data_IF_983530238939
#
_entry.id   IF_983530238939
#
_cell.length_a   1.000
_cell.length_b   1.000
_cell.length_c   1.000
_cell.angle_alpha   90.00
_cell.angle_beta   90.00
_cell.angle_gamma   90.00
#
_symmetry.space_group_name_H-M   'P 1'
#
loop_
_entity.id
_entity.type
_entity.pdbx_description
1 polymer ?
#
# COMPACT_ATOMS: atom_id res chain seq x y z
N UNK A 1 24.40 2.20 -7.09
CA UNK A 1 22.79 2.59 -7.53
C UNK A 1 21.89 2.81 -6.38
N UNK A 2 21.41 4.53 -6.11
CA UNK A 2 20.50 4.44 -5.29
C UNK A 2 19.48 4.22 -5.24
N UNK A 3 18.35 4.40 -4.36
CA UNK A 3 17.45 4.15 -4.48
C UNK A 3 16.15 4.71 -5.07
N UNK A 4 17.02 6.10 -5.23
CA UNK A 4 15.75 6.79 -6.52
C UNK A 4 16.02 6.34 -8.19
N UNK A 5 16.81 5.96 -8.24
CA UNK A 5 17.01 5.33 -9.67
C UNK A 5 16.09 3.82 -10.03
N UNK A 6 15.79 3.64 -8.98
CA UNK A 6 14.63 2.38 -9.28
C UNK A 6 13.37 2.84 -9.49
N UNK A 7 13.38 4.02 -8.28
CA UNK A 7 11.39 3.89 -8.25
C UNK A 7 10.97 5.36 -9.66
N UNK A 8 12.06 5.86 -10.02
CA UNK A 8 12.23 6.70 -11.39
C UNK A 8 12.13 5.74 -12.96
N UNK A 9 12.39 4.40 -12.57
CA UNK A 9 12.09 3.62 -13.55
C UNK A 9 10.78 2.51 -13.64
N UNK A 10 9.93 2.81 -12.08
CA UNK A 10 8.81 2.31 -11.77
C UNK A 10 7.69 2.90 -12.53
N UNK A 11 6.99 1.90 -13.46
CA UNK A 11 5.67 2.34 -13.96
C UNK A 11 5.86 2.84 -15.62
N UNK A 12 6.23 2.36 -16.28
CA UNK A 12 6.60 2.14 -17.78
C UNK A 12 5.15 1.10 -18.36
N UNK A 13 4.33 0.12 -17.27
CA UNK A 13 3.31 -0.29 -17.22
C UNK A 13 2.24 0.76 -17.95
N UNK A 14 1.48 0.92 -18.55
CA UNK A 14 -0.15 1.40 -18.80
C UNK A 14 -1.31 0.34 -18.10
N UNK A 15 -2.01 0.13 -16.99
CA UNK A 15 -3.07 -0.22 -16.40
C UNK A 15 -3.96 -0.48 -18.02
N UNK A 16 -4.60 -2.42 -17.80
CA UNK A 16 -5.41 -2.04 -18.93
C UNK A 16 -6.53 -1.33 -18.23
N UNK A 17 -7.67 -1.78 -18.62
CA UNK A 17 -9.03 -1.43 -18.34
C UNK A 17 -9.77 -2.20 -16.98
N UNK A 18 -9.39 -3.48 -17.19
CA UNK A 18 -9.75 -4.85 -15.89
C UNK A 18 -8.78 -3.94 -15.11
N UNK A 19 -7.45 -3.90 -15.27
CA UNK A 19 -6.92 -3.16 -13.71
C UNK A 19 -6.75 -1.74 -13.28
N UNK A 20 -7.73 -1.17 -13.77
CA UNK A 20 -7.78 -0.07 -13.05
C UNK A 20 -8.83 0.01 -12.97
N UNK A 21 -9.84 -0.68 -13.19
CA UNK A 21 -11.06 -1.43 -12.26
C UNK A 21 -11.13 -1.92 -10.66
N UNK A 22 -9.73 -2.66 -11.10
CA UNK A 22 -9.67 -4.00 -9.63
C UNK A 22 -8.86 -2.75 -8.98
N UNK A 23 -8.12 -2.03 -9.40
CA UNK A 23 -7.42 -1.14 -8.67
C UNK A 23 -8.06 0.13 -7.84
N UNK A 24 -9.21 0.66 -8.52
CA UNK A 24 -10.48 1.79 -8.09
C UNK A 24 -11.08 0.98 -7.13
N UNK A 25 -11.41 -0.67 -7.20
CA UNK A 25 -12.31 -1.17 -6.37
C UNK A 25 -11.50 -1.25 -5.06
N UNK A 26 -10.07 -1.54 -5.23
CA UNK A 26 -9.32 -2.04 -3.63
C UNK A 26 -9.64 -1.03 -3.18
N UNK A 27 -8.75 0.44 -3.50
CA UNK A 27 -9.06 1.91 -2.89
C UNK A 27 -9.91 2.44 -2.43
N UNK A 28 -11.47 1.78 -2.86
CA UNK A 28 -12.62 2.17 -2.34
C UNK A 28 -13.27 1.38 -1.26
N UNK A 29 -12.41 -0.04 -1.42
CA UNK A 29 -12.60 -0.58 0.11
C UNK A 29 -11.79 -0.61 1.38
N UNK A 30 -10.65 0.05 0.89
CA UNK A 30 -9.39 0.59 2.16
C UNK A 30 -9.95 2.09 2.08
N UNK A 31 -10.88 3.15 1.70
CA UNK A 31 -10.74 4.31 1.91
C UNK A 31 -12.66 3.58 2.77
N UNK A 32 -13.37 3.00 2.47
CA UNK A 32 -14.41 2.80 3.33
C UNK A 32 -14.22 1.66 4.70
N UNK A 33 -13.33 1.10 4.52
CA UNK A 33 -12.53 0.30 5.81
C UNK A 33 -11.81 1.14 7.12
N UNK A 34 -11.25 2.39 6.34
CA UNK A 34 -10.53 2.92 7.34
C UNK A 34 -11.85 4.02 7.92
N UNK A 35 -12.65 4.33 7.11
CA UNK A 35 -13.84 5.26 7.77
C UNK A 35 -13.48 6.80 7.61
N UNK A 36 -12.99 7.26 6.41
CA UNK A 36 -12.50 8.72 5.69
C UNK A 36 -14.00 8.90 5.22
N UNK A 37 -13.84 10.00 5.56
CA UNK A 37 -15.23 11.00 5.24
C UNK A 37 -14.92 12.27 4.70
N UNK A 38 -16.05 12.64 3.91
CA UNK A 38 -16.02 13.96 3.35
C UNK A 38 -15.25 15.24 4.69
N UNK A 39 -13.66 16.21 3.94
CA UNK A 39 -13.18 16.92 5.10
C UNK A 39 -12.40 16.43 6.24
N UNK A 40 -12.22 14.86 6.18
CA UNK A 40 -11.34 14.48 6.64
C UNK A 40 -9.67 14.79 6.02
N UNK A 41 -8.63 14.80 6.95
CA UNK A 41 -7.82 15.44 6.33
C UNK A 41 -6.53 13.92 6.32
N UNK A 42 -5.96 13.81 5.04
CA UNK A 42 -5.53 12.06 4.98
C UNK A 42 -4.41 12.27 4.48
N UNK A 43 -3.25 11.59 5.15
CA UNK A 43 -1.49 11.75 4.37
C UNK A 43 -1.49 10.07 3.67
N UNK A 44 -1.08 10.36 3.14
CA UNK A 44 -0.64 9.00 2.18
C UNK A 44 0.83 9.23 2.05
N UNK A 45 1.39 7.92 2.30
CA UNK A 45 3.07 7.70 1.57
C UNK A 45 2.90 6.58 0.92
N UNK A 46 3.65 6.79 -0.10
CA UNK A 46 4.31 6.04 -1.72
C UNK A 46 2.63 6.04 -2.25
N UNK A 47 1.86 6.94 -3.25
CA UNK A 47 0.70 7.17 -3.83
C UNK A 47 0.71 6.51 -5.17
N UNK A 48 1.89 6.64 -5.53
CA UNK A 48 2.37 5.96 -6.27
C UNK A 48 1.37 6.44 -7.55
N UNK A 49 0.68 5.83 -8.41
CA UNK A 49 -0.40 5.93 -9.70
C UNK A 49 -1.19 6.79 -9.59
N UNK A 50 -1.84 7.46 -7.53
CA UNK A 50 -2.34 7.70 -7.07
C UNK A 50 -4.03 7.27 -7.09
N UNK A 51 -4.30 5.45 -7.16
CA UNK A 51 -5.51 5.64 -7.66
C UNK A 51 -6.26 5.58 -5.93
N UNK A 52 -5.61 5.98 -4.75
CA UNK A 52 -6.07 6.23 -3.82
C UNK A 52 -6.57 7.44 -3.55
N UNK A 53 -5.59 8.45 -3.93
CA UNK A 53 -5.44 10.05 -4.09
C UNK A 53 -7.25 10.13 -4.62
N UNK A 54 -6.87 9.48 -6.01
CA UNK A 54 -8.60 9.92 -6.67
C UNK A 54 -9.45 9.72 -5.89
N UNK A 55 -9.65 8.53 -5.06
CA UNK A 55 -10.51 8.27 -4.58
C UNK A 55 -10.65 9.54 -3.07
N UNK A 56 -9.78 9.32 -2.58
CA UNK A 56 -10.25 10.72 -1.22
C UNK A 56 -10.14 12.12 -2.08
N UNK A 57 -9.50 12.64 -2.96
CA UNK A 57 -10.02 13.73 -4.24
C UNK A 57 -11.55 13.77 -4.09
N UNK A 58 -12.21 13.11 -4.68
CA UNK A 58 -13.46 12.60 -5.44
C UNK A 58 -14.49 12.73 -4.19
N UNK A 59 -14.21 12.14 -2.42
CA UNK A 59 -15.12 11.95 -2.20
C UNK A 59 -14.88 13.41 -0.88
N UNK A 60 -14.26 14.01 -1.40
CA UNK A 60 -14.11 15.90 -0.42
C UNK A 60 -13.53 15.64 0.30
N UNK A 61 -12.07 14.61 0.71
CA UNK A 61 -11.30 14.54 1.48
C UNK A 61 -9.78 15.30 1.46
N UNK A 62 -9.83 16.04 2.24
CA UNK A 62 -7.93 17.53 2.39
C UNK A 62 -6.86 16.23 2.34
N UNK A 63 -6.26 15.83 0.90
CA UNK A 63 -5.44 14.96 0.36
C UNK A 63 -3.80 15.76 0.71
N UNK A 64 -3.04 14.91 1.22
CA UNK A 64 -1.41 15.62 1.09
C UNK A 64 -1.05 13.78 0.73
N UNK A 65 0.38 13.69 0.31
CA UNK A 65 1.49 12.91 -0.26
C UNK A 65 2.62 13.06 0.30
N UNK A 66 3.49 12.18 0.31
CA UNK A 66 4.49 12.10 0.09
C UNK A 66 5.03 11.30 -0.80
N UNK A 67 6.14 11.49 -1.78
CA UNK A 67 6.27 10.56 -3.16
C UNK A 67 7.31 10.65 -3.63
N UNK A 68 8.35 9.87 -3.61
CA UNK A 68 9.27 9.87 -4.23
C UNK A 68 9.85 10.10 -5.59
N UNK A 69 9.17 9.33 -6.16
CA UNK A 69 8.81 9.79 -7.62
C UNK A 69 8.65 11.23 -8.38
N UNK A 70 9.42 11.80 -8.54
CA UNK A 70 9.09 13.41 -9.36
C UNK A 70 7.97 13.09 -9.75
N UNK A 71 7.64 12.79 -11.43
CA UNK A 71 6.90 12.33 -12.59
C UNK A 71 5.59 11.83 -11.74
N UNK A 72 5.78 11.23 -10.67
CA UNK A 72 4.24 10.64 -10.11
C UNK A 72 3.74 12.16 -9.47
N UNK A 73 4.62 12.56 -8.80
CA UNK A 73 4.59 14.07 -7.87
C UNK A 73 3.86 14.93 -8.59
N UNK A 74 4.08 15.58 -9.49
CA UNK A 74 3.91 16.30 -10.52
C UNK A 74 2.48 15.49 -11.02
N UNK A 75 1.92 14.17 -11.51
CA UNK A 75 1.39 14.24 -11.67
C UNK A 75 0.09 13.99 -10.89
N UNK A 76 0.22 13.79 -9.40
CA UNK A 76 -0.75 13.98 -8.08
C UNK A 76 -1.05 15.51 -7.75
N UNK A 77 -0.05 16.58 -8.65
CA UNK A 77 -0.48 17.72 -7.58
C UNK A 77 -1.38 18.45 -9.11
N UNK A 78 -1.38 17.80 -10.27
CA UNK A 78 -2.16 18.33 -11.81
C UNK A 78 -3.52 17.91 -11.36
N UNK A 79 -3.85 16.66 -10.50
CA UNK A 79 -4.73 16.70 -9.91
C UNK A 79 -5.65 16.98 -8.40
N UNK A 80 -4.60 17.98 -8.41
CA UNK A 80 -5.47 18.38 -7.07
C UNK A 80 -4.59 18.22 -5.65
N UNK A 81 -3.72 17.05 -5.59
CA UNK A 81 -3.44 16.50 -4.28
C UNK A 81 -2.08 18.09 -3.85
N UNK A 82 -1.69 18.03 -2.60
CA UNK A 82 -0.48 18.28 -2.03
C UNK A 82 0.61 17.41 -1.97
N UNK A 83 1.78 17.61 -2.28
CA UNK A 83 2.46 16.37 -2.42
C UNK A 83 3.89 17.09 -2.13
N UNK A 84 4.32 15.97 -1.23
CA UNK A 84 6.37 16.54 -0.84
C UNK A 84 6.87 14.88 -1.65
N UNK A 85 7.50 15.67 -2.16
CA UNK A 85 8.46 14.92 -2.79
C UNK A 85 9.65 14.45 -2.45
N UNK A 86 9.74 13.52 -1.64
CA UNK A 86 10.44 12.80 -0.53
C UNK A 86 10.47 11.03 -0.54
N UNK A 87 11.62 10.71 -0.14
CA UNK A 87 11.66 9.29 0.35
C UNK A 87 11.33 8.84 1.93
N UNK A 88 10.56 7.56 2.29
CA UNK A 88 10.23 7.97 3.79
C UNK A 88 10.77 6.15 4.04
N UNK A 89 11.77 6.27 4.87
CA UNK A 89 11.63 7.06 6.13
C UNK A 89 13.04 7.93 5.87
N UNK A 90 13.44 9.13 6.50
CA UNK A 90 12.23 9.53 7.50
C UNK A 90 11.56 10.19 6.62
N UNK A 91 10.55 10.16 7.74
CA UNK A 91 9.02 11.12 7.48
C UNK A 91 9.21 12.75 6.91
N UNK A 92 8.84 13.56 6.15
CA UNK A 92 9.11 15.00 5.70
C UNK A 92 8.60 15.51 7.44
N UNK A 93 8.79 16.81 7.25
CA UNK A 93 8.28 17.62 8.01
C UNK A 93 7.31 18.24 7.70
N UNK A 94 5.87 17.82 8.13
CA UNK A 94 4.10 18.36 7.83
C UNK A 94 4.03 19.80 8.89
N UNK A 95 3.69 20.04 8.21
CA UNK A 95 2.53 21.60 8.42
C UNK A 95 1.52 22.00 9.21
N UNK A 96 1.05 20.38 9.54
CA UNK A 96 -0.82 19.99 10.00
C UNK A 96 -0.22 18.40 10.55
N UNK A 97 -1.44 18.35 10.94
CA UNK A 97 -2.06 16.73 11.98
C UNK A 97 -3.00 16.42 10.39
N UNK A 98 -2.95 15.09 11.16
CA UNK A 98 -3.98 14.27 9.58
C UNK A 98 -4.97 13.30 11.01
N UNK A 99 -5.65 13.41 10.37
CA UNK A 99 -7.29 12.21 10.58
C UNK A 99 -6.38 10.93 10.29
N UNK A 100 -5.77 11.05 9.21
CA UNK A 100 -5.69 9.81 8.56
C UNK A 100 -4.53 9.57 7.53
N UNK A 101 -3.31 8.84 8.49
CA UNK A 101 -2.52 8.22 8.11
C UNK A 101 -2.49 7.07 6.57
N UNK A 102 -2.00 6.65 5.76
CA UNK A 102 -2.33 5.81 5.02
C UNK A 102 -1.12 5.18 4.28
N UNK A 103 -0.73 3.66 4.20
CA UNK A 103 0.03 3.14 3.51
C UNK A 103 -0.34 1.73 2.60
N UNK A 104 -0.49 2.04 1.41
CA UNK A 104 -0.09 0.88 0.16
C UNK A 104 0.57 0.60 -0.22
N UNK A 105 1.27 -0.61 0.18
CA UNK A 105 2.31 -1.44 -0.42
C UNK A 105 3.41 -0.53 -0.51
N UNK A 106 3.67 0.09 0.88
CA UNK A 106 5.08 0.58 1.08
C UNK A 106 5.81 -0.01 2.15
N UNK A 107 4.75 -0.53 3.32
CA UNK A 107 5.66 -0.59 4.33
C UNK A 107 6.57 -2.35 3.94
N UNK A 108 6.21 -2.83 2.74
CA UNK A 108 7.06 -3.77 2.60
C UNK A 108 8.41 -3.74 2.10
N UNK A 109 8.68 -2.28 1.83
CA UNK A 109 10.01 -2.20 1.20
C UNK A 109 10.63 -1.16 1.98
N UNK A 110 10.46 -1.43 3.42
CA UNK A 110 11.23 -1.13 4.58
C UNK A 110 12.62 -1.64 4.49
N UNK A 111 13.66 -1.00 4.93
CA UNK A 111 15.13 -2.13 4.93
C UNK A 111 14.92 -2.79 5.99
N UNK A 112 14.43 -2.76 6.88
CA UNK A 112 14.78 -3.16 8.50
C UNK A 112 13.78 -2.77 9.15
N UNK A 113 13.37 -3.66 10.51
CA UNK A 113 13.10 -3.31 11.36
C UNK A 113 12.61 -1.82 12.07
N UNK A 114 13.75 -1.46 12.39
CA UNK A 114 13.95 -0.56 12.71
C UNK A 114 13.33 0.45 11.56
N UNK A 115 13.89 0.48 10.03
CA UNK A 115 13.17 1.60 9.44
C UNK A 115 11.28 1.38 9.71
N UNK A 116 10.97 0.51 9.71
CA UNK A 116 9.41 0.39 9.24
C UNK A 116 9.33 0.91 10.82
N UNK A 117 9.37 0.41 12.10
CA UNK A 117 9.08 1.39 13.53
C UNK A 117 9.66 2.78 13.75
N UNK A 118 10.43 3.04 13.42
CA UNK A 118 10.93 4.66 12.96
C UNK A 118 9.52 5.03 12.00
N UNK A 119 9.21 4.86 10.93
CA UNK A 119 8.37 5.53 9.80
C UNK A 119 6.74 4.93 10.97
N UNK A 120 6.49 3.98 11.63
CA UNK A 120 5.73 4.14 12.18
C UNK A 120 5.22 5.27 13.36
N UNK A 121 5.88 5.02 14.15
CA UNK A 121 6.24 6.43 14.68
C UNK A 121 6.24 7.99 14.73
N UNK A 122 6.98 8.21 13.86
CA UNK A 122 6.83 9.27 13.17
C UNK A 122 5.41 9.93 11.84
N UNK A 123 4.73 8.77 11.92
CA UNK A 123 2.90 8.84 11.57
C UNK A 123 2.41 9.34 12.89
N UNK A 124 2.38 8.45 13.81
CA UNK A 124 2.24 8.95 15.24
C UNK A 124 2.47 10.00 15.55
N UNK A 125 2.97 10.50 14.99
CA UNK A 125 3.78 11.78 15.95
C UNK A 125 2.61 13.45 14.79
N UNK A 126 2.48 12.81 13.70
CA UNK A 126 1.74 13.49 12.25
C UNK A 126 0.44 12.95 12.48
N UNK A 127 0.14 12.70 12.88
CA UNK A 127 -1.45 12.36 13.64
C UNK A 127 -2.25 12.90 14.60
N UNK A 128 -3.72 13.16 13.96
CA UNK A 128 -4.25 14.48 15.59
C UNK A 128 -4.82 12.61 16.54
N UNK A 129 -5.08 13.35 17.43
CA UNK A 129 -5.71 12.20 19.08
C UNK A 129 -6.51 11.99 18.21
N UNK A 130 -6.53 10.12 18.44
CA UNK A 130 -7.71 9.35 17.69
C UNK A 130 -7.65 9.43 16.47
N UNK A 131 -6.61 9.92 15.74
CA UNK A 131 -6.26 9.33 14.55
C UNK A 131 -5.58 8.31 13.74
N UNK A 132 -5.98 7.99 12.64
CA UNK A 132 -5.64 6.43 12.14
C UNK A 132 -4.95 6.14 11.47
N UNK A 133 -3.96 4.75 12.04
CA UNK A 133 -2.94 4.75 10.79
C UNK A 133 -3.08 3.48 9.97
N UNK A 134 -3.45 3.19 8.65
CA UNK A 134 -3.99 2.23 8.05
C UNK A 134 -2.99 1.81 6.78
N UNK A 135 -2.70 0.54 7.04
CA UNK A 135 -1.35 -0.32 6.45
C UNK A 135 -2.36 -1.29 5.40
N UNK A 136 -1.79 -1.13 4.36
CA UNK A 136 -2.10 -2.72 3.09
C UNK A 136 -0.79 -2.54 2.98
N UNK A 137 -0.89 -3.94 2.75
CA UNK A 137 0.62 -5.13 2.48
C UNK A 137 0.32 -6.47 2.37
N UNK A 138 1.06 -6.34 1.12
CA UNK A 138 1.28 -8.38 0.57
C UNK A 138 1.05 -8.91 1.87
N UNK A 139 0.74 -10.00 2.07
CA UNK A 139 0.48 -11.01 3.08
C UNK A 139 1.68 -12.15 2.79
N UNK A 140 2.77 -12.42 3.25
CA UNK A 140 3.99 -12.78 2.99
C UNK A 140 3.33 -14.61 3.10
N UNK A 141 2.45 -15.02 3.96
CA UNK A 141 1.77 -16.68 4.52
C UNK A 141 1.32 -16.77 2.99
N UNK A 142 0.59 -15.66 2.42
CA UNK A 142 -0.06 -16.23 1.25
C UNK A 142 0.80 -16.12 -0.37
N UNK A 143 1.24 -15.09 -0.34
CA UNK A 143 2.53 -14.78 -1.42
C UNK A 143 3.56 -15.78 -1.66
N UNK A 144 4.09 -16.10 -0.39
CA UNK A 144 4.87 -17.17 -0.24
C UNK A 144 6.54 -16.44 -0.98
N UNK A 145 7.45 -17.42 -1.73
CA UNK A 145 8.39 -17.31 -2.57
C UNK A 145 8.32 -15.94 -3.36
N UNK A 146 6.82 -15.55 -4.37
CA UNK A 146 6.84 -14.40 -5.13
C UNK A 146 6.34 -13.16 -4.11
N UNK A 147 6.57 -13.46 -2.76
CA UNK A 147 6.77 -11.84 -2.10
C UNK A 147 8.08 -11.25 -2.42
N UNK A 148 8.94 -12.26 -2.63
CA UNK A 148 9.85 -11.69 -3.34
C UNK A 148 10.31 -11.65 -5.10
N UNK A 149 9.83 -12.84 -5.37
CA UNK A 149 10.08 -12.98 -6.88
C UNK A 149 9.07 -11.72 -7.53
N UNK A 150 8.33 -11.47 -6.85
CA UNK A 150 7.56 -9.87 -7.81
C UNK A 150 8.49 -8.51 -7.50
N UNK A 151 9.01 -8.32 -6.70
CA UNK A 151 9.54 -6.97 -6.64
C UNK A 151 10.80 -7.62 -5.51
N UNK A 152 11.84 -6.86 -6.15
CA UNK A 152 13.04 -7.50 -5.40
C UNK A 152 13.59 -6.21 -4.13
N UNK A 153 12.76 -4.96 -4.23
CA UNK A 153 12.91 -4.06 -3.12
C UNK A 153 12.57 -4.37 -1.77
N UNK A 154 11.32 -5.34 -1.68
CA UNK A 154 10.85 -6.22 -0.80
C UNK A 154 11.16 -6.87 0.57
N UNK A 155 12.24 -6.32 1.35
CA UNK A 155 12.76 -6.55 2.12
C UNK A 155 12.40 -6.51 3.53
N UNK A 156 10.66 -6.27 4.24
CA UNK A 156 10.55 -6.01 5.43
C UNK A 156 9.45 -7.34 5.23
N UNK A 157 9.01 -8.55 5.73
CA UNK A 157 8.72 -9.55 5.44
C UNK A 157 7.06 -8.81 6.14
N UNK A 158 5.62 -8.68 5.42
CA UNK A 158 4.98 -8.50 6.25
C UNK A 158 4.02 -9.66 6.93
N UNK A 159 3.45 -9.50 7.68
CA UNK A 159 2.31 -10.42 7.66
C UNK A 159 1.40 -10.19 9.14
N UNK A 160 -0.15 -10.24 8.96
CA UNK A 160 -1.02 -9.82 9.98
C UNK A 160 -0.38 -9.65 11.58
N UNK A 161 0.64 -10.77 12.12
CA UNK A 161 1.14 -10.56 13.40
C UNK A 161 2.42 -9.80 13.25
N UNK A 162 3.24 -9.89 12.40
CA UNK A 162 3.81 -8.59 12.71
C UNK A 162 3.52 -7.12 12.23
N UNK A 163 2.81 -6.95 11.44
CA UNK A 163 2.00 -5.83 11.94
C UNK A 163 1.15 -5.33 12.63
N UNK A 164 0.72 -6.24 13.08
CA UNK A 164 0.02 -5.71 14.45
C UNK A 164 1.01 -5.65 15.65
N UNK A 165 1.75 -6.17 15.52
CA UNK A 165 3.23 -5.81 16.92
C UNK A 165 3.81 -4.92 16.60
N UNK A 166 3.96 -4.33 15.19
CA UNK A 166 4.63 -2.91 14.88
C UNK A 166 3.72 -1.79 15.16
N UNK A 167 2.62 -2.00 14.86
CA UNK A 167 1.63 -1.46 14.99
C UNK A 167 1.38 -0.97 17.34
N UNK A 168 1.19 -1.74 17.72
CA UNK A 168 1.60 -1.91 19.29
C UNK A 168 3.03 -1.01 19.73
N UNK A 169 3.83 -1.51 18.80
CA UNK A 169 5.46 -1.11 19.21
C UNK A 169 5.42 0.66 18.83
N UNK A 170 4.55 0.87 18.03
CA UNK A 170 4.70 2.56 17.19
C UNK A 170 3.36 3.46 18.05
N UNK A 171 2.89 2.39 19.45
CA UNK A 171 2.13 3.47 20.30
C UNK A 171 0.64 2.94 20.06
N UNK A 172 0.05 2.84 19.28
CA UNK A 172 -1.05 2.11 18.28
C UNK A 172 -2.06 1.65 19.59
N UNK A 173 -3.09 1.56 19.51
CA UNK A 173 -3.86 0.91 19.86
C UNK A 173 -5.39 0.47 19.14
N UNK A 174 -5.98 0.00 19.61
CA UNK A 174 -7.73 -0.47 19.20
C UNK A 174 -7.24 -1.07 17.22
N UNK A 175 -6.92 -2.05 16.91
CA UNK A 175 -6.36 -2.38 16.14
C UNK A 175 -7.31 -3.47 15.34
N UNK A 176 -7.62 -3.21 14.35
CA UNK A 176 -8.77 -4.05 13.68
C UNK A 176 -7.60 -4.31 12.75
N UNK A 177 -8.34 -5.91 11.52
CA UNK A 177 -7.48 -5.71 10.43
C UNK A 177 -8.28 -6.87 10.27
N UNK A 178 -8.31 -7.13 8.22
CA UNK A 178 -9.15 -7.52 7.39
C UNK A 178 -8.28 -8.53 6.17
N UNK A 179 -8.48 -9.19 5.54
CA UNK A 179 -8.05 -9.86 4.69
C UNK A 179 -8.44 -9.16 3.09
N UNK A 180 -7.81 -8.43 2.48
CA UNK A 180 -8.29 -8.33 0.42
C UNK A 180 -7.49 -9.09 -0.07
N UNK A 181 -8.37 -9.72 -1.28
CA UNK A 181 -8.22 -9.93 -2.16
C UNK A 181 -8.55 -9.79 -3.49
N UNK A 182 -7.49 -8.79 -4.68
CA UNK A 182 -8.31 -7.85 -5.31
C UNK A 182 -9.35 -7.12 -4.86
N UNK A 183 -10.31 -6.94 -5.94
CA UNK A 183 -11.84 -6.35 -5.46
C UNK A 183 -12.66 -6.49 -4.39
N UNK A 184 -12.09 -8.51 -3.67
CA UNK A 184 -12.48 -9.46 -2.84
C UNK A 184 -11.93 -9.05 -1.63
N UNK A 185 -13.37 -9.52 -0.78
CA UNK A 185 -13.01 -9.37 0.65
C UNK A 185 -14.09 -10.94 1.58
N UNK A 186 -13.40 -11.01 2.65
CA UNK A 186 -14.38 -11.81 3.81
C UNK A 186 -14.09 -13.13 2.87
N UNK A 187 -14.75 -14.20 3.43
CA UNK A 187 -14.99 -15.64 2.94
C UNK A 187 -14.13 -15.90 1.35
N UNK A 188 -14.89 -15.35 0.39
CA UNK A 188 -14.66 -15.38 -1.02
C UNK A 188 -13.67 -14.97 -1.01
N UNK A 189 -13.13 -13.84 -0.79
CA UNK A 189 -11.59 -13.27 -1.15
C UNK A 189 -10.65 -14.35 -0.55
N UNK A 190 -10.55 -14.77 0.81
CA UNK A 190 -10.08 -15.87 1.51
C UNK A 190 -9.70 -17.27 0.54
N UNK A 191 -10.85 -17.70 -0.07
CA UNK A 191 -11.12 -18.80 -0.88
C UNK A 191 -10.34 -18.87 -2.08
N UNK A 192 -10.40 -17.56 -2.85
CA UNK A 192 -9.98 -17.51 -3.77
C UNK A 192 -8.33 -17.57 -3.86
N UNK A 193 -7.99 -16.61 -2.95
CA UNK A 193 -6.40 -16.20 -2.65
C UNK A 193 -5.86 -17.42 -2.46
N UNK A 194 -6.59 -18.51 -1.35
CA UNK A 194 -6.04 -19.75 -1.79
C UNK A 194 -6.14 -20.58 -2.30
N UNK A 195 -6.31 -20.71 -3.10
CA UNK A 195 -6.31 -21.49 -4.58
C UNK A 195 -5.32 -20.50 -5.38
N UNK A 196 -5.52 -19.40 -5.49
CA UNK A 196 -4.62 -18.67 -6.46
C UNK A 196 -2.81 -18.43 -6.27
N UNK A 197 -2.45 -18.74 -4.82
CA UNK A 197 -1.77 -18.51 -4.73
C UNK A 197 -0.58 -19.72 -4.65
N UNK A 198 -1.57 -20.94 -5.02
CA UNK A 198 -0.66 -22.18 -5.11
C UNK A 198 -0.71 -22.68 -6.71
N UNK A 199 -0.94 -21.65 -7.38
CA UNK A 199 -0.81 -21.90 -9.09
C UNK A 199 0.20 -21.67 -9.33
N UNK A 200 1.52 -22.02 -10.12
CA UNK A 200 2.76 -21.93 -10.28
C UNK A 200 3.23 -20.89 -11.34
N UNK A 201 2.19 -19.73 -11.46
CA UNK A 201 2.49 -19.12 -12.85
C UNK A 201 3.82 -18.18 -12.64
N UNK A 202 4.16 -17.49 -11.01
CA UNK A 202 5.34 -17.28 -11.03
C UNK A 202 6.61 -18.09 -11.47
N UNK A 203 6.28 -19.72 -11.41
CA UNK A 203 7.70 -20.61 -11.56
C UNK A 203 7.78 -20.63 -13.47
N UNK A 204 6.15 -20.54 -13.79
CA UNK A 204 5.84 -20.50 -15.36
C UNK A 204 6.42 -18.67 -15.83
N UNK A 205 5.91 -18.28 -15.53
CA UNK A 205 6.64 -16.67 -15.88
C UNK A 205 8.41 -16.93 -15.73
N UNK A 206 9.05 -17.21 -14.60
CA UNK A 206 10.36 -17.61 -14.50
C UNK A 206 10.91 -18.11 -16.25
N UNK A 207 10.38 -19.15 -16.14
CA UNK A 207 10.60 -20.64 -17.26
C UNK A 207 10.41 -19.81 -18.65
N UNK A 208 9.47 -18.85 -18.58
CA UNK A 208 9.25 -18.36 -20.13
C UNK A 208 8.67 -16.81 -20.16
N UNK A 209 9.84 -16.58 -19.56
CA UNK A 209 9.95 -14.97 -19.01
C UNK A 209 9.64 -14.36 -20.84
N UNK A 210 9.88 -14.57 -22.01
CA UNK A 210 9.00 -13.99 -23.40
C UNK A 210 7.62 -14.09 -23.55
N UNK A 211 7.05 -15.16 -22.40
CA UNK A 211 5.25 -15.10 -22.79
C UNK A 211 4.51 -14.46 -22.16
N UNK A 212 4.28 -13.39 -23.20
CA UNK A 212 2.48 -12.50 -22.69
C UNK A 212 1.78 -13.34 -21.78
N UNK A 213 0.76 -14.63 -22.16
CA UNK A 213 0.01 -15.43 -21.48
C UNK A 213 0.84 -15.56 -19.92
N UNK A 214 2.12 -16.33 -19.78
CA UNK A 214 2.48 -16.64 -18.66
C UNK A 214 2.72 -14.97 -17.77
N UNK A 215 2.61 -14.49 -18.15
CA UNK A 215 3.36 -12.99 -17.88
C UNK A 215 1.66 -12.14 -17.12
N UNK A 216 0.87 -12.52 -17.83
CA UNK A 216 -0.72 -12.12 -17.61
C UNK A 216 -1.31 -12.85 -16.74
N UNK A 217 -1.26 -14.06 -16.68
CA UNK A 217 -1.57 -15.33 -15.57
C UNK A 217 -0.93 -14.73 -13.75
N UNK A 218 0.56 -14.12 -14.07
CA UNK A 218 1.21 -14.27 -12.73
C UNK A 218 1.10 -12.77 -12.08
N UNK A 219 0.46 -11.83 -13.25
CA UNK A 219 0.18 -10.75 -13.23
C UNK A 219 -1.43 -10.50 -12.48
N UNK A 220 -2.06 -11.62 -12.77
CA UNK A 220 -3.38 -11.85 -12.03
C UNK A 220 -3.13 -12.33 -10.66
N UNK A 221 -2.21 -13.75 -10.51
CA UNK A 221 -1.86 -14.08 -9.40
C UNK A 221 -1.64 -12.81 -8.16
N UNK A 222 -0.42 -12.35 -8.41
CA UNK A 222 -0.36 -11.38 -7.76
C UNK A 222 -1.57 -10.27 -7.40
N UNK A 223 -2.24 -10.25 -8.15
CA UNK A 223 -3.91 -9.18 -8.02
C UNK A 223 -4.52 -9.85 -7.07
N UNK A 224 -4.65 -10.96 -7.59
CA UNK A 224 -5.51 -11.39 -6.62
C UNK A 224 -4.71 -12.67 -5.05
N UNK A 225 -4.00 -12.36 -5.23
CA UNK A 225 -2.69 -12.92 -4.00
C UNK A 225 -3.19 -12.04 -2.01
N UNK A 226 -3.34 -12.25 -1.70
CA UNK A 226 -4.34 -11.70 -0.29
C UNK A 226 -3.48 -10.94 0.01
N UNK A 227 -3.75 -9.90 0.45
CA UNK A 227 -3.26 -8.34 0.97
C UNK A 227 -3.73 -8.51 2.42
N UNK A 228 -2.89 -7.54 3.80
CA UNK A 228 -3.31 -7.64 5.08
C UNK A 228 -3.66 -5.86 4.95
N UNK A 229 -5.25 -5.58 5.47
CA UNK A 229 -5.43 -4.40 5.59
C UNK A 229 -5.70 -4.28 7.36
N UNK A 230 -5.16 -3.64 7.85
CA UNK A 230 -4.98 -3.18 9.44
C UNK A 230 -5.07 -1.50 9.74
N UNK A 231 -5.44 -1.39 10.32
CA UNK A 231 -5.29 0.09 10.71
C UNK A 231 -5.31 -0.42 12.50
N UNK A 232 -4.82 0.98 13.40
CA UNK A 232 -4.57 1.58 14.15
C UNK A 232 -4.52 2.71 14.76
N UNK A 233 -5.05 3.34 16.05
CA UNK A 233 -5.52 4.40 16.49
C UNK A 233 -4.25 4.93 17.68
N UNK A 234 -3.91 6.02 17.21
CA UNK A 234 -3.45 6.97 18.08
C UNK A 234 -4.42 7.31 19.24
N UNK A 235 -3.80 6.57 20.67
CA UNK A 235 -3.79 7.39 22.12
C UNK A 235 -3.91 8.68 22.13
N UNK A 236 -4.98 9.16 22.83
CA UNK A 236 -4.76 10.99 23.23
C UNK A 236 -3.15 10.96 24.06
#
# INVERSE_FOLDING_TARGET
MTKEYFYDHFQQDKPTGAGNWISKAFAGKIFKYAGIEVGHSVLETGPGRGVFADTCLKAGAEYCAVEPNRQMAESLEKRGANVVCAMVPPLPEMDRQFDFAVMINVMEHMNSMQDALQITQQIREVLKPKGKFVICSPDYLNYRHNFFNCDFSHSYVTTRRRLKQLLVSGGFNNIRSCYLSGPMSGVTGFLISAIVSRMPFGFLNGVFPNSKVFHKLYKMQLTLSRKILILGEKQD
#
